data_IF_741475610479
#
_entry.id   IF_741475610479
#
_cell.length_a   1.000
_cell.length_b   1.000
_cell.length_c   1.000
_cell.angle_alpha   90.00
_cell.angle_beta   90.00
_cell.angle_gamma   90.00
#
_symmetry.space_group_name_H-M   'P 1'
#
loop_
_entity.id
_entity.type
_entity.pdbx_description
1 polymer ?
#
# COMPACT_ATOMS: atom_id res chain seq x y z
N UNK A 1 -2.12 -18.94 -19.52
CA UNK A 1 -3.09 -18.38 -18.88
C UNK A 1 -3.57 -17.22 -18.39
N UNK A 2 -4.55 -16.47 -18.68
CA UNK A 2 -5.01 -15.49 -18.02
C UNK A 2 -5.35 -15.48 -16.76
N UNK A 3 -4.38 -14.99 -15.29
CA UNK A 3 -5.07 -15.11 -13.94
C UNK A 3 -6.17 -14.34 -14.34
N UNK A 4 -7.73 -15.12 -13.54
CA UNK A 4 -8.70 -14.56 -13.46
C UNK A 4 -9.05 -13.41 -12.22
N UNK A 5 -10.24 -12.72 -12.43
CA UNK A 5 -10.02 -11.08 -11.34
C UNK A 5 -9.52 -11.16 -10.29
N UNK A 6 -9.69 -12.53 -9.20
CA UNK A 6 -8.74 -12.67 -8.31
C UNK A 6 -7.36 -13.15 -8.25
N UNK A 7 -6.60 -13.42 -9.27
CA UNK A 7 -5.37 -13.92 -9.74
C UNK A 7 -4.44 -12.93 -9.53
N UNK A 8 -4.45 -11.70 -9.88
CA UNK A 8 -3.84 -10.71 -9.16
C UNK A 8 -4.36 -9.91 -7.86
N UNK A 9 -3.76 -10.07 -6.56
CA UNK A 9 -4.48 -9.24 -5.55
C UNK A 9 -3.89 -7.70 -5.72
N UNK A 10 -3.05 -6.81 -6.63
CA UNK A 10 -3.17 -5.65 -6.53
C UNK A 10 -4.55 -5.37 -7.21
N UNK A 11 -5.23 -6.23 -8.06
CA UNK A 11 -6.10 -5.93 -8.92
C UNK A 11 -7.68 -6.12 -7.92
N UNK A 12 -7.35 -6.93 -7.28
CA UNK A 12 -8.55 -6.93 -6.00
C UNK A 12 -8.47 -5.60 -5.12
N UNK A 13 -7.14 -5.17 -4.59
CA UNK A 13 -6.76 -4.47 -3.76
C UNK A 13 -7.77 -3.12 -4.48
N UNK A 14 -7.43 -2.45 -6.26
CA UNK A 14 -7.69 -1.71 -6.62
C UNK A 14 -9.35 -1.75 -6.62
N UNK A 15 -10.08 -2.88 -6.95
CA UNK A 15 -11.57 -2.89 -6.95
C UNK A 15 -12.06 -2.77 -5.56
N UNK A 16 -11.28 -3.01 -4.80
CA UNK A 16 -11.89 -2.29 -3.13
C UNK A 16 -11.37 -0.94 -2.81
N UNK A 17 -10.96 -0.45 -3.53
CA UNK A 17 -10.61 0.93 -2.90
C UNK A 17 -11.69 1.70 -4.12
N UNK A 18 -11.82 1.56 -4.97
CA UNK A 18 -13.10 2.04 -6.59
C UNK A 18 -14.17 1.93 -5.43
N UNK A 19 -14.60 0.76 -5.20
CA UNK A 19 -15.62 0.34 -4.55
C UNK A 19 -16.05 1.59 -2.84
N UNK A 20 -15.14 1.76 -1.87
CA UNK A 20 -14.78 2.13 -1.29
C UNK A 20 -15.29 3.61 -1.00
N UNK A 21 -14.40 3.90 -2.33
CA UNK A 21 -14.01 5.51 -2.39
C UNK A 21 -14.79 6.38 -3.55
N UNK A 22 -15.71 5.07 -4.28
CA UNK A 22 -16.28 6.35 -5.35
C UNK A 22 -17.13 7.43 -5.13
N UNK A 23 -16.69 7.99 -6.05
CA UNK A 23 -17.95 9.72 -5.78
C UNK A 23 -17.46 10.30 -4.18
N UNK A 24 -16.58 9.63 -4.00
CA UNK A 24 -15.93 10.59 -2.38
C UNK A 24 -15.20 11.83 -3.14
N UNK A 25 -14.92 12.73 -2.29
CA UNK A 25 -14.04 14.12 -2.95
C UNK A 25 -13.03 13.86 -1.55
N UNK A 26 -12.36 14.51 -1.73
CA UNK A 26 -11.06 15.08 -1.16
C UNK A 26 -10.36 13.98 -0.11
N UNK A 27 -9.95 13.02 -1.08
CA UNK A 27 -9.41 11.66 -0.35
C UNK A 27 -8.02 11.78 -0.32
N UNK A 28 -7.15 11.07 0.69
CA UNK A 28 -6.02 11.44 1.06
C UNK A 28 -5.44 9.76 1.11
N UNK A 29 -4.77 9.03 0.80
CA UNK A 29 -4.15 8.19 0.15
C UNK A 29 -2.44 8.31 0.25
N UNK A 30 -2.09 7.06 0.83
CA UNK A 30 -0.30 6.67 1.43
C UNK A 30 -0.27 5.91 -0.23
N UNK A 31 0.35 5.67 -0.40
CA UNK A 31 0.95 4.54 -1.14
C UNK A 31 2.50 4.56 -0.69
N UNK A 32 3.09 3.27 0.59
CA UNK A 32 4.04 3.31 0.79
C UNK A 32 5.27 3.11 0.59
N UNK A 33 5.02 2.10 -0.98
CA UNK A 33 6.13 1.35 -2.10
C UNK A 33 5.60 1.67 -3.48
N UNK A 34 6.15 2.52 -3.84
CA UNK A 34 5.65 3.13 -5.03
C UNK A 34 6.09 2.64 -6.26
N UNK A 35 7.41 1.95 -5.98
CA UNK A 35 7.86 1.62 -7.42
C UNK A 35 8.32 2.03 -8.52
N UNK A 36 7.17 1.26 -9.51
CA UNK A 36 6.71 1.53 -11.02
C UNK A 36 5.78 2.84 -11.18
N UNK A 37 5.04 3.09 -9.90
CA UNK A 37 4.21 3.84 -10.12
C UNK A 37 2.49 3.81 -10.53
N UNK A 38 2.85 2.07 -10.15
CA UNK A 38 1.15 2.25 -11.05
C UNK A 38 0.02 1.96 -10.16
N UNK A 39 0.08 1.80 -8.58
CA UNK A 39 -0.54 2.06 -7.52
C UNK A 39 -0.81 3.46 -7.27
N UNK A 40 0.73 3.90 -7.61
CA UNK A 40 -0.18 5.96 -7.22
C UNK A 40 -0.68 6.01 -8.08
N UNK A 41 -0.48 6.16 -9.48
CA UNK A 41 -1.16 6.53 -10.61
C UNK A 41 -2.67 6.11 -10.28
N UNK A 42 -3.22 4.77 -9.94
CA UNK A 42 -4.38 4.90 -9.45
C UNK A 42 -5.48 5.27 -8.20
N UNK A 43 -4.44 5.50 -7.29
CA UNK A 43 -4.88 6.26 -6.41
C UNK A 43 -4.76 7.79 -6.91
N UNK A 44 -4.23 8.57 -7.54
CA UNK A 44 -4.27 9.70 -7.49
C UNK A 44 -5.61 9.94 -8.68
N UNK A 45 -5.72 9.05 -9.69
CA UNK A 45 -7.27 9.39 -10.34
C UNK A 45 -8.31 8.62 -9.36
N UNK A 46 -8.40 8.71 -8.59
CA UNK A 46 -9.49 7.43 -7.52
C UNK A 46 -9.20 9.07 -6.58
N UNK A 47 -8.34 9.59 -5.64
CA UNK A 47 -8.56 10.81 -5.57
C UNK A 47 -9.00 12.12 -5.99
N UNK A 48 -9.10 11.94 -7.25
CA UNK A 48 -9.17 12.88 -8.46
C UNK A 48 -8.78 14.50 -7.54
N UNK A 49 -8.77 15.52 -8.94
CA UNK A 49 -8.16 16.16 -8.75
C UNK A 49 -8.05 17.48 -7.11
N UNK A 50 -8.89 17.18 -6.30
CA UNK A 50 -8.92 17.89 -4.95
C UNK A 50 -8.53 16.99 -3.90
N UNK A 51 -8.35 15.24 -4.24
CA UNK A 51 -7.50 14.36 -3.07
C UNK A 51 -6.01 14.96 -3.21
N UNK A 52 -5.09 14.25 -2.46
CA UNK A 52 -3.84 13.77 -2.56
C UNK A 52 -2.89 12.63 -2.16
N UNK A 53 -2.11 12.38 -2.64
CA UNK A 53 -1.35 11.04 -2.50
C UNK A 53 -0.22 11.43 -2.14
N UNK A 54 0.43 10.80 -0.98
CA UNK A 54 1.85 10.55 -0.56
C UNK A 54 2.22 9.47 -0.95
N UNK A 55 3.52 9.35 -1.94
CA UNK A 55 3.87 7.91 -2.50
C UNK A 55 5.37 8.17 -2.05
N UNK A 56 5.90 6.59 -1.32
CA UNK A 56 7.12 6.49 -0.80
C UNK A 56 8.00 5.52 -1.71
N UNK A 57 9.39 5.74 -1.71
CA UNK A 57 10.35 4.85 -1.70
C UNK A 57 11.98 4.87 -1.55
N UNK A 58 12.32 4.38 -1.37
CA UNK A 58 13.74 4.30 -0.83
C UNK A 58 14.65 4.35 -2.03
N UNK A 59 14.35 4.11 -3.08
CA UNK A 59 14.99 4.23 -4.55
C UNK A 59 14.94 5.43 -5.49
N UNK A 60 16.15 6.15 -5.76
CA UNK A 60 15.80 7.29 -6.74
C UNK A 60 14.91 7.10 -7.62
N UNK A 61 15.50 5.71 -8.55
CA UNK A 61 14.92 5.00 -9.59
C UNK A 61 13.36 4.64 -9.77
N UNK A 62 13.07 4.64 -8.70
CA UNK A 62 11.45 4.64 -8.21
C UNK A 62 10.77 5.60 -8.29
N UNK A 63 10.96 6.28 -7.93
CA UNK A 63 10.63 8.05 -7.83
C UNK A 63 10.49 8.72 -9.29
N UNK A 64 11.75 8.60 -9.85
CA UNK A 64 11.84 9.05 -11.27
C UNK A 64 10.78 8.48 -12.34
N UNK A 65 11.20 7.11 -12.39
CA UNK A 65 9.88 6.40 -13.28
C UNK A 65 8.66 6.33 -12.63
N UNK A 66 8.09 6.34 -11.49
CA UNK A 66 6.96 7.17 -11.10
C UNK A 66 6.18 8.13 -11.34
N UNK A 67 7.13 9.33 -11.43
CA UNK A 67 6.86 10.49 -11.43
C UNK A 67 7.39 11.17 -13.24
N UNK A 68 8.01 10.17 -13.86
CA UNK A 68 7.06 10.19 -15.36
C UNK A 68 6.19 9.35 -15.54
N UNK A 69 5.80 8.49 -14.87
CA UNK A 69 4.11 7.80 -15.29
C UNK A 69 3.22 8.77 -14.80
N UNK A 70 3.25 9.71 -13.79
CA UNK A 70 2.17 10.11 -13.34
C UNK A 70 2.26 11.45 -14.12
N UNK A 71 3.11 12.08 -14.43
CA UNK A 71 3.13 13.11 -15.64
C UNK A 71 2.54 12.68 -16.67
N UNK A 72 2.76 11.58 -17.33
CA UNK A 72 2.28 11.56 -18.70
C UNK A 72 0.97 11.30 -18.74
N UNK A 73 0.42 10.80 -17.25
CA UNK A 73 -1.34 10.42 -17.37
C UNK A 73 -2.37 11.25 -16.84
N UNK A 74 -1.57 12.10 -15.82
CA UNK A 74 -2.58 12.92 -15.13
C UNK A 74 -1.95 14.28 -15.79
N UNK A 75 -4.16 15.19 -15.63
CA UNK A 75 -3.92 16.46 -16.64
C UNK A 75 -4.07 17.53 -14.86
N UNK A 76 -4.02 16.93 -13.77
CA UNK A 76 -3.10 17.52 -12.96
C UNK A 76 -2.75 17.08 -11.23
N UNK A 77 -1.71 18.12 -10.59
CA UNK A 77 -0.81 17.59 -9.70
C UNK A 77 -1.79 17.39 -8.22
N UNK A 78 -1.94 16.19 -7.92
CA UNK A 78 -2.49 15.97 -6.33
C UNK A 78 -2.08 14.45 -5.71
N UNK A 79 -0.27 14.65 -5.86
CA UNK A 79 0.63 13.98 -5.04
C UNK A 79 1.79 14.24 -4.89
N UNK A 80 2.93 14.03 -3.93
CA UNK A 80 3.71 14.12 -3.29
C UNK A 80 4.79 13.38 -3.45
N UNK A 81 5.93 12.42 -4.14
CA UNK A 81 6.53 11.65 -4.26
C UNK A 81 7.74 12.06 -3.15
N UNK A 82 8.06 11.26 -2.67
CA UNK A 82 9.20 11.14 -1.13
C UNK A 82 9.83 10.24 -1.23
N UNK A 83 11.21 10.79 -1.41
CA UNK A 83 12.46 9.68 -1.82
C UNK A 83 12.54 8.88 -0.16
N UNK A 84 12.22 8.40 0.62
CA UNK A 84 12.17 8.01 1.77
C UNK A 84 11.75 6.42 2.07
N UNK A 85 12.59 6.00 3.31
CA UNK A 85 11.82 5.21 3.93
C UNK A 85 10.34 5.22 4.61
N UNK A 86 9.37 4.34 4.08
CA UNK A 86 8.03 4.44 4.52
C UNK A 86 8.03 4.35 6.55
N UNK A 87 8.98 4.12 7.10
CA UNK A 87 9.10 3.27 8.18
C UNK A 87 9.21 5.40 8.88
N UNK A 88 9.60 5.95 8.26
CA UNK A 88 9.43 7.20 8.45
C UNK A 88 8.33 8.07 8.20
N UNK A 89 7.64 7.68 7.74
CA UNK A 89 5.96 7.91 7.44
C UNK A 89 5.16 9.26 8.33
N UNK A 90 5.31 8.93 9.74
CA UNK A 90 5.20 10.21 10.46
C UNK A 90 5.47 11.21 10.46
N UNK A 91 6.67 12.00 9.49
CA UNK A 91 7.33 12.88 9.52
C UNK A 91 6.67 13.49 8.69
N UNK A 92 6.04 12.66 8.17
CA UNK A 92 5.17 13.61 6.52
C UNK A 92 3.18 13.20 7.00
N UNK A 93 2.93 12.49 7.72
CA UNK A 93 1.56 13.06 8.37
C UNK A 93 1.06 13.79 9.13
N UNK A 94 0.30 14.60 8.24
CA UNK A 94 -0.26 15.98 9.08
C UNK A 94 -1.81 15.92 9.02
N UNK A 95 -2.80 15.26 8.45
CA UNK A 95 -3.91 15.05 8.18
C UNK A 95 -4.58 13.76 8.32
N UNK A 96 -5.97 13.38 8.65
CA UNK A 96 -6.20 11.72 8.38
C UNK A 96 -6.28 11.16 7.30
N UNK A 97 -6.05 10.33 7.22
CA UNK A 97 -5.89 9.39 5.97
C UNK A 97 -7.08 8.92 5.35
N UNK A 98 -7.81 8.53 4.39
CA UNK A 98 -8.45 7.48 3.93
C UNK A 98 -8.41 6.17 3.85
N UNK A 99 -7.32 5.78 2.97
CA UNK A 99 -6.34 4.82 2.79
C UNK A 99 -4.93 4.29 2.82
N UNK A 100 -4.05 3.12 3.01
CA UNK A 100 -2.60 3.26 2.62
C UNK A 100 -2.66 1.92 1.95
N UNK A 101 -1.98 2.12 0.80
CA UNK A 101 -1.05 1.02 0.03
C UNK A 101 0.35 0.55 0.21
N UNK A 102 0.63 -0.58 0.74
CA UNK A 102 1.69 -1.83 0.96
C UNK A 102 2.29 -2.31 -0.54
N UNK A 103 2.92 -2.64 -1.26
CA UNK A 103 2.89 -3.52 -2.18
C UNK A 103 4.39 -3.99 -1.85
N UNK A 104 4.51 -5.02 -0.80
CA UNK A 104 5.53 -5.44 -0.58
C UNK A 104 6.51 -6.19 -1.49
N UNK A 105 7.74 -6.26 -1.12
CA UNK A 105 8.85 -7.10 -2.06
C UNK A 105 9.87 -6.14 -2.93
N UNK A 106 10.72 -6.27 -3.97
CA UNK A 106 11.15 -5.19 -4.35
C UNK A 106 10.98 -4.96 -6.07
N UNK A 107 11.78 -4.19 -6.25
CA UNK A 107 11.60 -3.16 -7.97
C UNK A 107 11.67 -4.83 -8.34
N UNK A 108 10.51 -4.60 -9.53
CA UNK A 108 11.03 -5.24 -10.73
C UNK A 108 12.12 -4.61 -11.66
N UNK A 109 13.46 -5.71 -12.04
CA UNK A 109 14.49 -5.18 -12.86
C UNK A 109 15.63 -4.19 -11.95
N UNK A 110 15.83 -4.01 -10.52
CA UNK A 110 16.67 -3.87 -9.65
C UNK A 110 17.09 -4.50 -8.99
N UNK A 111 17.99 -4.22 -7.76
CA UNK A 111 19.22 -5.09 -7.16
C UNK A 111 18.10 -5.86 -6.17
N UNK A 112 17.81 -6.90 -5.91
CA UNK A 112 17.05 -7.61 -5.17
C UNK A 112 17.49 -7.54 -3.72
N UNK A 113 18.59 -7.07 -3.77
CA UNK A 113 18.93 -6.79 -2.51
C UNK A 113 18.26 -5.61 -1.56
N UNK A 114 17.32 -5.22 -2.28
CA UNK A 114 16.60 -3.64 -1.66
C UNK A 114 15.56 -4.04 -1.70
N UNK A 115 15.16 -4.83 -0.62
CA UNK A 115 13.70 -5.46 -0.14
C UNK A 115 13.05 -4.57 1.35
N UNK A 116 11.73 -4.52 1.02
CA UNK A 116 11.22 -4.61 1.97
C UNK A 116 11.33 -5.39 3.48
N UNK A 117 11.04 -4.75 4.45
CA UNK A 117 11.56 -6.26 5.48
C UNK A 117 10.52 -5.46 7.02
N UNK A 118 9.96 -6.74 7.41
CA UNK A 118 8.50 -6.88 8.76
C UNK A 118 8.79 -5.79 9.18
N UNK A 119 9.89 -5.38 9.86
CA UNK A 119 9.90 -3.88 11.07
C UNK A 119 10.03 -2.84 10.57
N UNK A 120 10.27 -2.35 9.58
CA UNK A 120 10.25 -1.04 8.98
C UNK A 120 8.33 -0.82 8.42
N UNK A 121 8.01 -2.15 7.59
CA UNK A 121 6.58 -2.37 7.47
C UNK A 121 5.91 -2.15 8.78
N UNK A 122 5.84 -2.84 9.80
CA UNK A 122 5.01 -3.11 11.21
C UNK A 122 5.37 -1.25 11.78
N UNK A 123 6.26 -1.13 11.33
CA UNK A 123 6.81 0.52 12.36
C UNK A 123 5.82 1.65 11.21
N UNK A 124 5.79 1.79 10.51
CA UNK A 124 5.31 2.51 9.13
C UNK A 124 3.45 2.54 9.40
N UNK A 125 3.40 0.84 9.35
CA UNK A 125 1.66 0.53 9.78
C UNK A 125 1.44 1.51 11.53
N UNK A 126 2.52 1.27 12.59
CA UNK A 126 2.08 1.58 13.57
C UNK A 126 1.67 2.96 13.59
N UNK A 127 2.36 4.05 13.08
CA UNK A 127 2.19 5.66 12.58
C UNK A 127 1.16 5.52 12.08
N UNK A 128 0.24 5.20 10.48
CA UNK A 128 -0.49 5.27 9.92
C UNK A 128 -2.09 5.16 10.99
N UNK A 129 -2.02 3.93 11.52
CA UNK A 129 -3.06 3.57 12.43
C UNK A 129 -4.00 4.73 13.10
N UNK A 130 -3.33 5.68 13.69
CA UNK A 130 -3.62 6.70 14.46
C UNK A 130 -4.49 7.93 13.62
N UNK A 131 -3.82 8.19 12.29
CA UNK A 131 -4.30 9.19 11.12
C UNK A 131 -5.34 8.00 10.31
N UNK A 132 -5.56 7.38 10.45
CA UNK A 132 -6.35 6.20 9.65
C UNK A 132 -8.31 7.19 9.81
N UNK A 133 -8.92 7.70 8.78
CA UNK A 133 -10.20 8.11 9.12
C UNK A 133 -10.92 6.58 9.93
N UNK A 134 -12.29 7.03 10.32
CA UNK A 134 -13.30 5.91 10.32
C UNK A 134 -13.43 5.23 8.77
N UNK A 135 -13.54 4.10 9.50
CA UNK A 135 -13.59 3.46 7.89
C UNK A 135 -12.87 3.60 6.72
N UNK A 136 -11.13 4.04 7.17
CA UNK A 136 -10.45 4.12 6.19
C UNK A 136 -9.17 2.59 6.69
N UNK A 137 -8.50 2.63 6.02
CA UNK A 137 -8.31 1.54 5.55
C UNK A 137 -6.50 1.14 4.85
N UNK A 138 -5.93 0.02 5.73
CA UNK A 138 -4.74 0.17 4.98
C UNK A 138 -4.77 -1.96 4.41
N UNK A 139 -4.06 -1.68 2.95
CA UNK A 139 -3.66 -2.71 2.36
C UNK A 139 -2.75 -3.22 1.74
N UNK A 140 -1.93 -4.37 2.57
CA UNK A 140 -0.62 -4.71 2.70
C UNK A 140 -0.24 -6.26 2.15
N UNK A 141 -0.43 -5.91 0.63
CA UNK A 141 0.24 -7.30 0.06
C UNK A 141 1.66 -7.59 -0.27
N UNK A 142 2.09 -8.85 0.25
CA UNK A 142 3.01 -9.22 0.75
C UNK A 142 3.37 -10.60 -0.34
N UNK A 143 4.82 -10.33 -0.71
CA UNK A 143 5.36 -11.87 -1.26
C UNK A 143 6.33 -12.62 -0.84
N UNK A 144 6.32 -13.90 -0.89
CA UNK A 144 7.48 -14.51 -0.13
C UNK A 144 8.13 -14.88 -1.51
N UNK A 145 9.48 -13.96 -1.47
CA UNK A 145 10.38 -14.08 -3.00
C UNK A 145 11.82 -14.36 -2.25
N UNK A 146 12.13 -14.20 -1.15
CA UNK A 146 13.78 -13.75 -0.72
C UNK A 146 13.78 -13.73 1.01
N UNK A 147 13.09 -13.60 1.54
CA UNK A 147 13.48 -14.05 3.33
C UNK A 147 12.51 -15.19 3.22
N UNK A 148 12.76 -15.66 4.43
CA UNK A 148 11.81 -17.28 4.76
C UNK A 148 10.31 -17.26 4.63
N UNK A 149 9.97 -16.34 4.63
CA UNK A 149 8.45 -15.31 5.44
C UNK A 149 8.64 -14.70 6.61
N UNK A 150 9.62 -14.65 6.61
CA UNK A 150 10.25 -13.93 8.02
C UNK A 150 8.99 -12.56 7.93
N UNK A 151 9.33 -11.22 7.47
CA UNK A 151 8.57 -10.37 6.72
C UNK A 151 6.84 -10.33 7.27
N UNK A 152 6.38 -11.92 6.39
CA UNK A 152 4.85 -12.07 6.44
C UNK A 152 4.22 -12.28 8.24
N UNK A 153 5.82 -12.83 8.61
CA UNK A 153 5.48 -13.47 9.98
C UNK A 153 4.96 -12.21 10.85
N UNK A 154 5.86 -10.98 10.75
CA UNK A 154 6.41 -10.08 11.28
C UNK A 154 4.76 -9.08 11.46
N UNK A 155 4.92 -9.14 10.17
CA UNK A 155 3.33 -8.23 9.85
C UNK A 155 1.95 -9.05 10.63
N UNK A 156 1.71 -10.52 10.56
CA UNK A 156 0.89 -11.17 10.91
C UNK A 156 0.49 -11.17 12.71
N UNK A 157 2.03 -11.54 12.96
CA UNK A 157 1.99 -11.18 14.96
C UNK A 157 1.70 -9.74 14.98
N UNK A 158 2.06 -8.64 14.48
CA UNK A 158 1.89 -7.25 14.52
C UNK A 158 -0.21 -7.25 14.47
N UNK A 159 -0.38 -7.39 13.67
CA UNK A 159 -1.94 -7.04 13.05
C UNK A 159 -2.61 -8.25 14.24
N UNK A 160 -2.05 -9.16 14.42
CA UNK A 160 -3.21 -10.35 15.51
C UNK A 160 -3.44 -9.44 16.43
N UNK A 161 -2.31 -8.37 17.47
CA UNK A 161 -2.53 -8.27 18.57
C UNK A 161 -3.17 -6.48 18.57
N UNK A 162 -4.02 -6.24 17.34
CA UNK A 162 -4.39 -5.10 17.10
C UNK A 162 -5.85 -4.83 18.17
N UNK A 163 -5.78 -3.56 18.65
CA UNK A 163 -7.53 -3.90 19.72
C UNK A 163 -8.38 -4.01 19.00
N UNK A 164 -9.26 -4.96 19.16
CA UNK A 164 -10.61 -5.50 18.22
C UNK A 164 -11.39 -4.32 18.51
N UNK A 165 -11.74 -3.23 19.25
CA UNK A 165 -12.29 -2.71 19.34
C UNK A 165 -12.60 -1.46 18.23
N UNK A 166 -11.00 -1.31 18.08
CA UNK A 166 -10.86 -0.29 17.17
C UNK A 166 -10.83 -0.51 15.76
N UNK A 167 -10.00 -1.62 15.40
CA UNK A 167 -9.69 -2.40 14.35
C UNK A 167 -10.07 -3.92 13.72
N UNK A 168 -10.74 -4.16 12.47
CA UNK A 168 -10.61 -5.13 11.94
C UNK A 168 -9.34 -5.24 11.25
N UNK A 169 -9.22 -6.74 10.95
CA UNK A 169 -8.13 -7.21 10.66
C UNK A 169 -8.37 -8.64 9.30
N UNK A 170 -8.34 -8.19 8.29
CA UNK A 170 -8.67 -9.62 7.46
C UNK A 170 -7.15 -9.74 6.79
N UNK A 171 -7.11 -11.51 6.60
CA UNK A 171 -6.13 -11.76 6.12
C UNK A 171 -6.71 -13.05 5.05
N UNK A 172 -6.35 -12.57 4.16
CA UNK A 172 -6.47 -13.08 2.41
C UNK A 172 -5.63 -14.30 1.49
N UNK A 173 -5.59 -15.00 1.33
CA UNK A 173 -4.90 -15.85 0.55
C UNK A 173 -5.53 -16.81 -0.64
N UNK A 174 -4.83 -17.07 -1.43
CA UNK A 174 -4.99 -18.10 -2.69
C UNK A 174 -5.20 -19.42 -1.99
N UNK A 175 -5.70 -20.23 -1.48
CA UNK A 175 -5.74 -21.39 -0.71
C UNK A 175 -5.60 -22.59 -1.84
N UNK A 176 -5.81 -22.74 -3.63
CA UNK A 176 -5.57 -23.53 -4.33
C UNK A 176 -4.33 -23.12 -4.85
N UNK A 177 -3.57 -22.01 -4.83
CA UNK A 177 -2.16 -21.68 -5.48
C UNK A 177 -1.18 -22.54 -5.17
N UNK A 178 -0.17 -22.86 -6.29
CA UNK A 178 1.48 -23.82 -5.79
C UNK A 178 1.99 -22.40 -5.48
N UNK A 179 3.49 -22.97 -5.33
CA UNK A 179 4.58 -21.73 -4.89
C UNK A 179 4.64 -20.39 -4.29
N UNK A 180 3.68 -20.63 -3.18
CA UNK A 180 3.73 -19.09 -2.09
C UNK A 180 3.15 -17.89 -2.94
N UNK A 181 1.83 -18.27 -2.93
CA UNK A 181 1.13 -16.76 -3.53
C UNK A 181 1.00 -16.00 -2.95
N UNK A 182 1.00 -15.04 -3.43
CA UNK A 182 1.13 -13.78 -2.90
C UNK A 182 -0.22 -13.46 -1.72
N UNK A 183 0.03 -12.62 -0.10
CA UNK A 183 -1.27 -12.50 0.53
C UNK A 183 -1.48 -11.31 1.04
N UNK A 184 -2.63 -11.10 1.53
CA UNK A 184 -3.07 -9.48 1.61
C UNK A 184 -3.80 -9.41 2.96
N UNK A 185 -3.33 -8.79 3.58
CA UNK A 185 -3.40 -7.97 4.77
C UNK A 185 -4.54 -6.94 4.49
N UNK A 186 -5.61 -6.77 5.06
CA UNK A 186 -6.46 -5.27 5.38
C UNK A 186 -6.90 -4.93 6.74
N UNK A 187 -6.34 -3.93 6.69
CA UNK A 187 -6.45 -3.55 8.53
C UNK A 187 -7.68 -2.27 7.99
N UNK A 188 -9.08 -2.10 8.49
CA UNK A 188 -10.25 -1.57 8.72
C UNK A 188 -10.25 -0.75 10.03
N UNK A 189 -10.69 0.73 9.96
CA UNK A 189 -10.91 1.18 11.14
C UNK A 189 -12.18 1.42 11.82
N UNK A 190 -12.57 1.04 12.82
CA UNK A 190 -13.99 0.41 13.43
C UNK A 190 -14.65 1.94 13.56
N UNK A 191 -13.74 2.79 14.36
CA UNK A 191 -14.05 3.92 15.04
C UNK A 191 -13.03 5.43 15.17
#
# INVERSE_FOLDING_TARGET
>A
MEDGKYGKLVDFVHMLIEQSYCGKDNLKFIDATCGNGFDTLFLCKTAGKNGNVKAFDIQQQAIERTNTLLNSNLEFINYELILNSHEFISNYLNDNIDAAVFNLGYLPFSDKAVATKGETTVKAIQHILPFLKKDGRIFITTYITHDTGDEIKDIYDFLSELDKSKYNVLHINLINKENTPPELFIVEKNA
#
